data_IF_008031064518
#
_entry.id   IF_008031064518
#
_cell.length_a   1.000
_cell.length_b   1.000
_cell.length_c   1.000
_cell.angle_alpha   90.00
_cell.angle_beta   90.00
_cell.angle_gamma   90.00
#
_symmetry.space_group_name_H-M   'P 1'
#
loop_
_entity.id
_entity.type
_entity.pdbx_description
1 polymer ?
#
# COMPACT_ATOMS: atom_id res chain seq x y z
N UNK A 1 8.71 -2.09 -4.05
CA UNK A 1 7.48 -2.70 -5.02
C UNK A 1 6.95 -2.14 -5.84
N UNK A 2 7.00 -0.39 -6.19
CA UNK A 2 6.91 0.10 -7.55
C UNK A 2 7.74 -0.07 -8.50
N UNK A 3 7.16 -0.05 -9.42
CA UNK A 3 8.30 -0.86 -10.56
C UNK A 3 8.95 -2.32 -10.54
N UNK A 4 8.41 -2.68 -9.91
CA UNK A 4 8.77 -4.31 -9.63
C UNK A 4 7.55 -5.48 -9.80
N UNK A 5 6.43 -4.96 -9.25
CA UNK A 5 5.30 -5.27 -8.98
C UNK A 5 4.08 -4.97 -10.50
N UNK A 6 4.16 -5.42 -11.48
CA UNK A 6 3.27 -5.16 -12.79
C UNK A 6 2.22 -4.20 -12.36
N UNK A 7 1.60 -3.61 -13.01
CA UNK A 7 0.53 -2.33 -12.70
C UNK A 7 0.98 -1.72 -11.17
N UNK A 8 1.88 -1.50 -10.48
CA UNK A 8 1.52 -0.89 -9.61
C UNK A 8 1.85 0.37 -9.59
N UNK A 9 1.89 1.82 -9.95
CA UNK A 9 1.59 3.05 -9.68
C UNK A 9 2.46 3.62 -8.85
N UNK A 10 1.66 3.36 -7.58
CA UNK A 10 2.18 4.48 -6.74
C UNK A 10 1.96 3.35 -4.69
N UNK A 11 3.25 3.46 -4.61
CA UNK A 11 3.02 2.67 -2.98
C UNK A 11 3.84 4.17 -2.26
N UNK A 12 2.40 4.43 -1.00
CA UNK A 12 2.89 5.34 -0.33
C UNK A 12 2.54 4.65 1.28
N UNK A 13 3.61 4.60 2.12
CA UNK A 13 3.31 4.20 3.09
C UNK A 13 3.98 5.59 4.33
N UNK A 14 3.32 5.14 5.63
CA UNK A 14 3.36 6.86 6.07
C UNK A 14 2.43 6.27 7.43
N UNK A 15 2.83 7.26 8.86
CA UNK A 15 2.05 7.74 10.21
C UNK A 15 0.81 8.48 9.90
N UNK A 16 -0.29 7.87 11.11
CA UNK A 16 -1.24 9.05 11.07
C UNK A 16 -0.25 10.43 11.10
N UNK A 17 -1.13 11.50 10.77
CA UNK A 17 -0.55 13.07 11.05
C UNK A 17 -1.18 12.98 12.25
N UNK A 18 -0.47 13.74 13.14
CA UNK A 18 -0.79 13.76 14.51
C UNK A 18 -2.08 14.34 14.76
N UNK A 19 -2.55 15.33 13.80
CA UNK A 19 -4.13 15.60 14.19
C UNK A 19 -5.31 14.56 14.21
N UNK A 20 -4.84 13.38 13.47
CA UNK A 20 -5.59 12.28 13.64
C UNK A 20 -5.34 10.82 14.30
N UNK A 21 -4.20 11.42 15.07
CA UNK A 21 -3.87 9.90 15.96
C UNK A 21 -5.48 9.19 16.82
N UNK A 22 -6.47 10.35 17.35
CA UNK A 22 -7.22 10.03 18.32
C UNK A 22 -8.12 8.92 17.06
N UNK A 23 -7.87 9.42 16.36
CA UNK A 23 -9.00 8.99 15.29
C UNK A 23 -8.50 7.86 14.29
N UNK A 24 -7.14 7.88 14.34
CA UNK A 24 -6.46 5.98 14.03
C UNK A 24 -6.71 4.92 14.80
N UNK A 25 -7.38 4.97 15.64
CA UNK A 25 -8.18 3.53 16.44
C UNK A 25 -7.00 3.02 17.05
N UNK A 26 -5.63 3.20 17.37
CA UNK A 26 -4.86 2.58 17.55
C UNK A 26 -3.42 2.15 16.53
N UNK A 27 -4.44 2.12 14.78
CA UNK A 27 -3.17 2.21 14.21
C UNK A 27 -2.31 2.97 14.16
N UNK A 28 -1.07 2.66 13.51
CA UNK A 28 0.20 3.68 13.67
C UNK A 28 0.61 3.43 12.02
N UNK A 29 0.36 2.65 11.11
CA UNK A 29 0.52 3.17 9.84
C UNK A 29 -0.59 2.68 8.53
N UNK A 30 -0.27 3.33 8.02
CA UNK A 30 -0.90 3.54 6.76
C UNK A 30 -0.83 2.91 5.32
N UNK A 31 -1.20 2.26 4.38
CA UNK A 31 -0.46 1.87 3.36
C UNK A 31 -1.45 2.13 2.40
N UNK A 32 -1.24 2.96 1.47
CA UNK A 32 -2.00 3.16 0.11
C UNK A 32 -1.24 2.83 -1.37
N UNK A 33 -1.70 1.50 -2.03
CA UNK A 33 -1.38 1.32 -2.91
C UNK A 33 -2.49 1.48 -4.33
N UNK A 34 -1.95 2.27 -5.27
CA UNK A 34 -2.64 2.59 -6.38
C UNK A 34 -1.69 1.88 -7.59
N UNK A 35 -2.80 0.77 -8.00
CA UNK A 35 -2.96 -0.40 -9.19
C UNK A 35 -3.28 0.57 -10.36
N UNK A 36 -3.27 0.18 -11.65
CA UNK A 36 -3.81 0.90 -13.14
C UNK A 36 -4.72 -0.15 -12.92
N UNK A 37 -5.39 -1.12 -13.27
CA UNK A 37 -6.69 -1.72 -13.74
C UNK A 37 -6.88 -2.67 -12.30
N UNK A 38 -7.86 -3.43 -12.39
CA UNK A 38 -8.93 -4.12 -11.40
C UNK A 38 -7.95 -5.57 -10.99
N UNK A 39 -7.69 -5.91 -12.51
CA UNK A 39 -6.90 -7.01 -12.83
C UNK A 39 -6.02 -7.21 -12.06
N UNK A 40 -5.00 -6.06 -12.12
CA UNK A 40 -3.95 -5.83 -11.31
C UNK A 40 -3.53 -6.53 -9.57
N UNK A 41 -4.80 -6.54 -8.94
CA UNK A 41 -4.60 -6.89 -7.82
C UNK A 41 -4.54 -8.16 -7.43
N UNK A 42 -4.64 -8.88 -8.55
CA UNK A 42 -4.38 -10.81 -8.04
C UNK A 42 -2.73 -11.06 -8.20
N UNK A 43 -2.20 -10.40 -8.99
CA UNK A 43 -0.88 -10.23 -9.11
C UNK A 43 -0.25 -9.45 -8.01
N UNK A 44 -0.86 -8.48 -7.66
CA UNK A 44 0.20 -7.47 -6.77
C UNK A 44 -0.24 -8.92 -5.47
N UNK A 45 -1.11 -9.19 -5.07
CA UNK A 45 -1.56 -9.60 -3.78
C UNK A 45 -0.85 -10.95 -3.52
N UNK A 46 -0.02 -11.63 -4.44
CA UNK A 46 0.56 -12.95 -4.39
C UNK A 46 1.86 -12.81 -4.99
N UNK A 47 2.44 -11.15 -5.02
CA UNK A 47 3.65 -11.15 -5.49
C UNK A 47 4.61 -11.51 -4.84
N UNK A 48 5.72 -12.32 -5.07
CA UNK A 48 6.74 -12.73 -3.80
C UNK A 48 7.92 -11.15 -3.77
N UNK A 49 7.62 -10.24 -4.33
CA UNK A 49 8.27 -9.04 -3.77
C UNK A 49 7.39 -8.66 -2.26
N UNK A 50 6.78 -9.17 -2.35
CA UNK A 50 6.04 -8.62 -0.54
C UNK A 50 6.62 -9.32 0.56
N UNK A 51 7.31 -10.53 0.19
CA UNK A 51 7.96 -11.61 1.11
C UNK A 51 9.29 -11.31 1.31
N UNK A 52 10.03 -10.09 0.75
CA UNK A 52 11.60 -9.86 0.88
C UNK A 52 11.45 -8.49 1.63
#
# INVERSE_FOLDING_TARGET
MVGKIPGLLSLKAGGPLPICVPRAKGFDMGLVAVLEKPSDLEGYAVHPAHLE
#
